data_IF_675905112187
#
_entry.id   IF_675905112187
#
_cell.length_a   1.000
_cell.length_b   1.000
_cell.length_c   1.000
_cell.angle_alpha   90.00
_cell.angle_beta   90.00
_cell.angle_gamma   90.00
#
_symmetry.space_group_name_H-M   'P 1'
#
loop_
_entity.id
_entity.type
_entity.pdbx_description
1 polymer ?
#
# COMPACT_ATOMS: atom_id res chain seq x y z
N UNK A 1 8.68 -71.16 -56.52
CA UNK A 1 9.29 -71.98 -55.41
C UNK A 1 8.79 -71.73 -54.25
N UNK A 2 8.11 -72.17 -53.34
CA UNK A 2 7.46 -72.30 -52.11
C UNK A 2 8.19 -71.04 -51.07
N UNK A 3 6.96 -70.35 -50.22
CA UNK A 3 6.61 -69.48 -50.06
C UNK A 3 6.24 -70.15 -48.63
N UNK A 4 6.88 -69.77 -47.04
CA UNK A 4 6.86 -70.00 -45.83
C UNK A 4 6.32 -68.69 -45.34
N UNK A 5 5.23 -68.68 -45.05
CA UNK A 5 4.98 -67.04 -43.70
C UNK A 5 5.35 -67.41 -42.30
N UNK A 6 5.75 -66.77 -41.77
CA UNK A 6 6.13 -66.11 -40.23
C UNK A 6 5.34 -65.13 -39.96
N UNK A 7 4.39 -65.23 -38.86
CA UNK A 7 3.18 -64.37 -38.57
C UNK A 7 4.28 -64.09 -36.92
N UNK A 8 4.23 -62.72 -36.04
CA UNK A 8 4.82 -62.14 -35.58
C UNK A 8 3.66 -61.18 -34.95
N UNK A 9 4.07 -62.11 -33.79
CA UNK A 9 2.46 -61.54 -32.87
C UNK A 9 2.94 -59.89 -32.42
N UNK A 10 2.25 -59.14 -32.19
CA UNK A 10 2.78 -57.90 -31.52
C UNK A 10 2.41 -57.75 -29.82
N UNK A 11 2.55 -58.14 -29.51
CA UNK A 11 2.86 -57.67 -27.80
C UNK A 11 2.79 -56.10 -27.38
N UNK A 12 1.99 -55.48 -27.33
CA UNK A 12 1.24 -54.47 -27.21
C UNK A 12 1.99 -54.24 -25.12
N UNK A 13 2.78 -53.79 -25.13
CA UNK A 13 3.76 -52.98 -23.92
C UNK A 13 2.79 -52.01 -23.29
N UNK A 14 2.04 -51.82 -22.52
CA UNK A 14 1.49 -50.52 -21.51
C UNK A 14 2.56 -49.80 -20.86
N UNK A 15 3.47 -48.50 -21.17
CA UNK A 15 4.06 -48.21 -20.49
C UNK A 15 3.52 -47.51 -19.40
N UNK A 16 3.05 -47.68 -17.89
CA UNK A 16 3.08 -47.10 -17.13
C UNK A 16 3.22 -45.91 -16.70
N UNK A 17 3.04 -44.36 -17.16
CA UNK A 17 4.16 -43.36 -16.69
C UNK A 17 3.27 -42.98 -15.65
N UNK A 18 4.39 -43.27 -14.49
CA UNK A 18 4.60 -42.75 -13.01
C UNK A 18 4.57 -41.35 -13.45
N UNK A 19 3.69 -40.44 -13.24
CA UNK A 19 4.01 -39.18 -12.92
C UNK A 19 4.65 -38.95 -11.99
N UNK A 20 5.34 -38.42 -11.26
CA UNK A 20 5.97 -37.99 -10.52
C UNK A 20 5.23 -36.76 -9.69
N UNK A 21 4.23 -36.53 -8.75
CA UNK A 21 4.16 -35.18 -7.98
C UNK A 21 5.17 -34.59 -7.73
N UNK A 22 5.36 -33.40 -8.32
CA UNK A 22 5.46 -32.02 -8.36
C UNK A 22 5.18 -31.72 -7.08
N UNK A 23 5.37 -31.59 -5.55
CA UNK A 23 5.05 -30.80 -4.50
C UNK A 23 5.15 -29.14 -5.03
N UNK A 24 3.92 -28.40 -5.83
CA UNK A 24 4.17 -27.30 -5.63
C UNK A 24 3.90 -26.61 -3.72
N UNK A 25 4.96 -26.04 -3.77
CA UNK A 25 4.67 -25.28 -2.58
C UNK A 25 3.83 -24.58 -2.26
N UNK A 26 2.94 -24.00 -1.69
CA UNK A 26 1.91 -23.34 -1.55
C UNK A 26 2.33 -21.63 -2.09
N UNK A 27 2.67 -21.30 -3.30
CA UNK A 27 3.27 -19.99 -3.67
C UNK A 27 1.48 -19.08 -3.70
N UNK A 28 1.35 -17.93 -2.66
CA UNK A 28 0.74 -17.53 -2.48
C UNK A 28 -0.09 -16.73 -4.03
N UNK A 29 -1.21 -17.35 -4.46
CA UNK A 29 -1.93 -16.84 -5.74
C UNK A 29 -2.14 -15.71 -5.43
N UNK A 30 -1.35 -14.46 -6.06
CA UNK A 30 -2.21 -13.32 -5.97
C UNK A 30 -3.03 -12.86 -6.92
N UNK A 31 -4.31 -13.02 -6.59
CA UNK A 31 -5.42 -13.11 -6.92
C UNK A 31 -5.87 -11.57 -7.43
N UNK A 32 -5.50 -11.53 -8.76
CA UNK A 32 -5.49 -10.49 -9.64
C UNK A 32 -6.93 -9.60 -9.03
N UNK A 33 -6.53 -8.00 -8.78
CA UNK A 33 -7.66 -7.68 -8.13
C UNK A 33 -8.37 -6.98 -9.18
N UNK A 34 -9.58 -7.05 -9.73
CA UNK A 34 -10.03 -7.01 -10.70
C UNK A 34 -10.41 -5.52 -10.78
N UNK A 35 -10.13 -4.81 -11.88
CA UNK A 35 -10.23 -3.66 -12.43
C UNK A 35 -11.62 -2.41 -12.41
N UNK A 36 -11.84 -1.75 -11.31
CA UNK A 36 -12.57 -0.72 -11.31
C UNK A 36 -13.44 -0.41 -12.50
N UNK A 37 -15.30 -0.43 -12.34
CA UNK A 37 -15.82 -0.36 -13.51
C UNK A 37 -15.80 1.54 -13.32
N UNK A 38 -15.50 1.90 -14.17
CA UNK A 38 -15.57 3.50 -14.93
C UNK A 38 -16.97 3.77 -14.68
N UNK A 39 -17.03 4.50 -13.38
CA UNK A 39 -18.83 5.46 -13.72
C UNK A 39 -18.69 6.44 -14.62
N UNK A 40 -20.43 6.89 -15.61
CA UNK A 40 -20.59 7.47 -16.58
C UNK A 40 -21.19 8.43 -16.25
N UNK A 41 -21.15 9.85 -16.72
CA UNK A 41 -21.90 11.11 -16.34
C UNK A 41 -21.64 11.78 -15.59
N UNK A 42 -20.37 11.27 -14.52
CA UNK A 42 -19.97 11.57 -13.20
C UNK A 42 -20.07 13.52 -13.54
N UNK A 43 -21.11 13.88 -12.33
CA UNK A 43 -20.35 15.39 -11.67
C UNK A 43 -20.57 15.87 -10.44
N UNK A 44 -19.70 15.88 -10.19
CA UNK A 44 -19.46 16.61 -8.67
C UNK A 44 -19.73 18.09 -8.82
N UNK A 45 -21.22 19.11 -7.98
CA UNK A 45 -21.43 19.97 -8.57
C UNK A 45 -20.46 20.65 -7.04
N UNK A 46 -20.18 21.68 -7.39
CA UNK A 46 -19.46 22.53 -6.67
C UNK A 46 -18.36 22.35 -5.95
N UNK A 47 -17.25 21.49 -6.88
CA UNK A 47 -16.23 20.70 -6.75
C UNK A 47 -15.02 21.99 -7.62
N UNK A 48 -14.01 22.63 -7.43
CA UNK A 48 -13.58 23.18 -8.08
C UNK A 48 -12.24 22.16 -9.03
N UNK A 49 -12.06 21.33 -8.01
CA UNK A 49 -10.71 20.12 -7.93
C UNK A 49 -11.45 19.16 -9.17
N UNK A 50 -12.65 19.23 -9.01
CA UNK A 50 -13.15 17.96 -10.11
C UNK A 50 -13.31 18.80 -11.38
N UNK A 51 -13.78 19.80 -11.49
CA UNK A 51 -14.03 20.73 -12.23
C UNK A 51 -12.59 20.65 -13.33
N UNK A 52 -11.63 20.63 -12.44
CA UNK A 52 -10.12 20.57 -13.04
C UNK A 52 -9.71 19.33 -13.95
N UNK A 53 -10.14 18.57 -13.16
CA UNK A 53 -9.67 16.94 -13.32
C UNK A 53 -10.73 17.02 -14.93
N UNK A 54 -11.78 17.31 -14.73
CA UNK A 54 -12.85 17.00 -16.07
C UNK A 54 -12.25 17.61 -17.34
N UNK A 55 -11.80 19.05 -17.00
CA UNK A 55 -11.75 19.87 -18.08
C UNK A 55 -9.98 19.44 -18.65
N UNK A 56 -8.97 18.52 -17.77
CA UNK A 56 -7.84 18.17 -18.50
C UNK A 56 -7.76 17.11 -19.15
N UNK A 57 -8.64 16.33 -18.80
CA UNK A 57 -9.74 14.55 -18.82
C UNK A 57 -8.41 13.70 -18.03
N UNK A 58 -8.00 14.14 -16.88
CA UNK A 58 -6.73 13.14 -16.51
C UNK A 58 -6.75 13.33 -14.96
N UNK A 59 -6.73 12.67 -14.07
CA UNK A 59 -6.48 13.22 -12.60
C UNK A 59 -5.00 12.72 -11.99
N UNK A 60 -4.90 13.79 -11.36
CA UNK A 60 -3.47 13.66 -11.30
C UNK A 60 -3.21 13.49 -9.65
N UNK A 61 -2.63 12.17 -9.20
CA UNK A 61 -2.88 11.55 -8.06
C UNK A 61 -0.99 11.55 -7.26
N UNK A 62 -1.27 11.90 -6.19
CA UNK A 62 -0.22 11.84 -5.13
C UNK A 62 -0.18 10.55 -4.33
N UNK A 63 1.09 9.67 -4.38
CA UNK A 63 1.15 8.24 -4.02
C UNK A 63 2.52 8.22 -3.40
N UNK A 64 2.45 6.78 -2.41
CA UNK A 64 3.87 6.59 -2.56
C UNK A 64 4.85 5.65 -3.55
N UNK A 65 5.97 5.30 -3.55
CA UNK A 65 6.54 4.56 -4.60
C UNK A 65 7.51 3.46 -4.11
N UNK A 66 7.90 3.34 -2.71
CA UNK A 66 8.69 2.32 -2.47
C UNK A 66 8.11 1.95 -0.88
N UNK A 67 6.60 1.98 -0.93
CA UNK A 67 6.23 1.36 0.03
C UNK A 67 5.45 -0.21 -0.50
N UNK A 68 6.49 -1.30 -0.32
CA UNK A 68 6.06 -2.69 -0.68
C UNK A 68 4.39 -3.39 -0.16
N UNK A 69 3.31 -3.84 -0.99
CA UNK A 69 1.96 -3.73 -0.49
C UNK A 69 1.03 -2.60 -0.78
N UNK A 70 1.67 -1.52 -0.70
CA UNK A 70 0.55 -0.37 -0.63
C UNK A 70 0.96 0.40 -1.70
N UNK A 71 1.75 1.33 -1.42
CA UNK A 71 2.05 2.30 -2.81
C UNK A 71 3.63 1.90 -3.60
N UNK A 72 3.90 1.13 -4.35
CA UNK A 72 5.18 0.53 -4.48
C UNK A 72 5.19 0.84 -6.33
N UNK A 73 6.14 1.46 -7.05
CA UNK A 73 6.62 0.91 -7.94
C UNK A 73 7.35 -0.06 -8.34
N UNK A 74 6.74 -1.05 -8.91
CA UNK A 74 7.54 -2.06 -9.50
C UNK A 74 9.01 -2.17 -10.71
N UNK A 75 10.41 -2.35 -9.91
CA UNK A 75 11.14 -1.79 -11.14
C UNK A 75 11.40 -2.46 -11.94
N UNK A 76 10.74 -4.27 -11.62
CA UNK A 76 10.50 -5.08 -13.23
C UNK A 76 9.57 -4.66 -14.21
N UNK A 77 8.35 -3.99 -13.90
CA UNK A 77 7.08 -3.82 -14.35
C UNK A 77 7.39 -2.73 -15.05
N UNK A 78 7.79 -1.61 -14.31
CA UNK A 78 7.46 0.24 -13.99
C UNK A 78 6.07 0.29 -13.87
N UNK A 79 5.36 -0.28 -13.05
CA UNK A 79 3.72 -0.06 -12.88
C UNK A 79 3.67 0.15 -11.54
N UNK A 80 3.11 0.89 -11.08
CA UNK A 80 2.39 1.43 -9.34
C UNK A 80 1.46 0.42 -9.21
N UNK A 81 1.54 -0.59 -7.74
CA UNK A 81 0.90 -1.53 -7.37
C UNK A 81 0.74 -1.67 -6.04
N UNK A 82 -0.13 -2.23 -5.52
CA UNK A 82 -0.43 -2.10 -3.89
C UNK A 82 -2.10 -1.57 -3.37
N UNK A 83 -2.08 -1.96 -2.07
CA UNK A 83 -3.55 -1.41 -1.87
C UNK A 83 -3.97 -0.07 -2.13
N UNK A 84 -2.83 0.99 -1.67
CA UNK A 84 -2.95 2.53 -1.72
C UNK A 84 -3.25 2.79 -3.40
N UNK A 85 -2.73 2.46 -4.48
CA UNK A 85 -2.48 2.17 -5.51
C UNK A 85 -3.97 2.01 -6.27
N UNK A 86 -4.80 0.83 -5.44
CA UNK A 86 -5.89 0.25 -5.97
C UNK A 86 -7.08 0.96 -5.34
N UNK A 87 -7.01 1.95 -4.32
CA UNK A 87 -8.00 2.42 -3.74
C UNK A 87 -7.56 3.65 -4.65
N UNK A 88 -6.58 4.29 -5.09
CA UNK A 88 -6.60 5.38 -5.78
C UNK A 88 -7.13 5.45 -7.13
N UNK A 89 -7.49 4.25 -7.90
CA UNK A 89 -7.63 3.68 -8.93
C UNK A 89 -9.30 3.74 -8.67
N UNK A 90 -9.92 2.99 -7.54
CA UNK A 90 -10.88 3.06 -7.43
C UNK A 90 -11.93 4.21 -7.67
N UNK A 91 -11.33 5.30 -6.95
CA UNK A 91 -11.72 6.73 -6.43
C UNK A 91 -11.35 7.51 -7.97
N UNK A 92 -10.65 7.03 -8.98
CA UNK A 92 -10.26 7.60 -10.19
C UNK A 92 -11.64 6.95 -11.35
N UNK A 93 -12.05 5.81 -11.07
CA UNK A 93 -12.87 5.16 -11.75
C UNK A 93 -14.21 5.59 -11.45
N UNK A 94 -14.86 5.79 -9.96
CA UNK A 94 -16.02 6.17 -9.76
C UNK A 94 -16.16 7.82 -9.73
N UNK A 95 -14.68 8.46 -9.96
CA UNK A 95 -15.17 10.02 -10.85
C UNK A 95 -15.17 9.84 -12.35
N UNK A 96 -14.99 8.83 -12.97
CA UNK A 96 -15.07 8.95 -14.14
C UNK A 96 -13.97 8.70 -14.57
N UNK A 97 -12.81 8.65 -14.03
CA UNK A 97 -11.31 8.49 -14.92
C UNK A 97 -11.24 6.75 -15.43
N UNK A 98 -10.91 6.61 -16.53
CA UNK A 98 -10.25 5.44 -16.57
C UNK A 98 -8.81 4.74 -15.70
N UNK A 99 -8.86 4.02 -15.27
CA UNK A 99 -7.61 3.48 -14.51
C UNK A 99 -6.37 3.47 -15.06
N UNK A 100 -6.73 3.11 -16.69
CA UNK A 100 -5.40 2.36 -17.09
C UNK A 100 -4.81 3.36 -17.89
N UNK A 101 -5.80 4.65 -18.52
CA UNK A 101 -5.13 5.42 -19.14
C UNK A 101 -5.22 6.80 -18.86
N UNK A 102 -6.14 7.03 -17.31
CA UNK A 102 -6.38 8.81 -17.12
C UNK A 102 -6.07 8.89 -16.26
N UNK A 103 -4.99 8.13 -15.53
CA UNK A 103 -4.36 8.47 -14.12
C UNK A 103 -2.95 8.85 -14.39
N UNK A 104 -2.17 10.23 -13.64
CA UNK A 104 -0.56 10.36 -13.67
C UNK A 104 -0.49 9.93 -12.04
N UNK A 105 0.15 9.47 -12.19
CA UNK A 105 0.75 9.19 -10.62
C UNK A 105 2.17 10.35 -10.41
N UNK A 106 1.90 10.73 -9.02
CA UNK A 106 2.80 11.95 -8.68
C UNK A 106 3.74 11.08 -7.25
N UNK A 107 5.15 10.28 -7.24
CA UNK A 107 5.53 10.07 -5.90
C UNK A 107 5.62 11.43 -5.17
N UNK A 108 5.02 11.50 -4.10
CA UNK A 108 5.47 12.43 -2.88
C UNK A 108 5.65 12.31 -1.79
N UNK A 109 7.05 12.39 -1.04
CA UNK A 109 7.71 12.22 0.17
C UNK A 109 6.18 13.15 1.44
N UNK A 110 6.48 12.02 2.33
CA UNK A 110 5.74 12.61 3.63
C UNK A 110 6.09 13.70 3.89
N UNK A 111 6.76 14.73 3.63
CA UNK A 111 7.22 15.80 4.61
C UNK A 111 6.22 17.35 3.66
N UNK A 112 6.26 16.86 1.67
CA UNK A 112 5.33 17.56 0.77
C UNK A 112 4.53 17.40 0.60
N UNK A 113 3.54 16.31 1.19
CA UNK A 113 2.25 15.94 0.97
C UNK A 113 0.99 17.46 1.16
N UNK A 114 1.21 17.77 2.29
CA UNK A 114 0.29 19.08 2.71
C UNK A 114 0.40 20.23 1.58
N UNK A 115 1.70 20.71 1.06
CA UNK A 115 2.21 21.13 0.01
C UNK A 115 1.84 21.37 -1.53
N UNK A 116 2.02 19.78 -1.61
CA UNK A 116 1.46 19.53 -3.27
C UNK A 116 0.01 19.24 -3.37
N UNK A 117 -0.98 19.35 -2.09
CA UNK A 117 -2.43 19.20 -2.28
C UNK A 117 -2.63 20.79 -2.27
N UNK A 118 -1.96 21.76 -1.27
CA UNK A 118 -2.20 22.84 -0.66
C UNK A 118 -2.50 23.72 -2.39
N UNK A 119 -0.84 23.46 -2.81
CA UNK A 119 -0.59 24.01 -4.42
C UNK A 119 -1.46 23.73 -5.87
N UNK A 120 -1.99 22.55 -5.42
CA UNK A 120 -2.54 21.99 -6.71
C UNK A 120 -2.32 21.31 -7.30
N UNK A 121 -1.06 20.71 -6.96
CA UNK A 121 0.10 19.99 -8.10
C UNK A 121 -0.40 18.54 -7.62
N UNK A 122 -1.42 17.90 -7.31
CA UNK A 122 -1.71 16.63 -7.79
C UNK A 122 -3.15 17.32 -6.94
N UNK A 123 -4.35 16.17 -7.69
CA UNK A 123 -6.14 15.96 -7.10
C UNK A 123 -6.43 16.01 -5.70
N UNK A 124 -5.52 14.64 -5.52
CA UNK A 124 -5.72 14.02 -4.27
C UNK A 124 -4.59 13.24 -3.70
N UNK A 125 -4.17 12.48 -2.86
CA UNK A 125 -3.51 11.89 -2.40
C UNK A 125 -3.99 10.59 -1.60
N UNK A 126 -3.33 9.44 -2.25
CA UNK A 126 -3.45 8.11 -1.63
C UNK A 126 -2.06 7.32 -1.16
N UNK A 127 -2.12 7.35 0.14
CA UNK A 127 -0.81 6.81 0.23
C UNK A 127 0.01 6.69 1.84
N UNK A 128 -0.71 6.25 2.35
CA UNK A 128 -0.46 5.36 4.14
C UNK A 128 -0.22 7.21 4.86
N UNK A 129 -1.93 7.67 4.45
CA UNK A 129 -1.58 9.47 5.32
C UNK A 129 -2.68 8.98 6.67
N UNK A 130 -2.19 9.11 7.65
CA UNK A 130 -3.04 9.35 9.15
C UNK A 130 -3.77 10.37 8.89
N UNK A 131 -4.72 10.68 9.38
CA UNK A 131 -5.62 11.69 9.63
C UNK A 131 -5.33 12.13 11.10
N UNK A 132 -4.83 13.35 11.23
CA UNK A 132 -4.78 14.25 12.57
C UNK A 132 -5.14 15.61 12.20
N UNK A 133 -5.59 16.30 13.92
CA UNK A 133 -6.09 17.58 13.60
C UNK A 133 -4.83 18.14 13.31
N UNK A 134 -3.80 18.05 12.78
CA UNK A 134 -2.72 19.31 12.87
C UNK A 134 -2.72 19.49 10.96
N UNK A 135 -2.70 18.10 10.56
CA UNK A 135 -3.33 18.20 9.21
C UNK A 135 -4.35 18.86 9.28
N UNK A 136 -5.88 18.12 9.15
CA UNK A 136 -6.74 18.65 9.04
C UNK A 136 -6.95 20.27 8.88
N UNK A 137 -6.02 20.87 9.41
CA UNK A 137 -5.88 22.43 9.36
C UNK A 137 -5.04 22.66 8.30
N UNK A 138 -4.80 22.37 7.48
CA UNK A 138 -3.53 22.79 6.05
C UNK A 138 -4.64 21.63 5.14
N UNK A 139 -5.19 20.89 5.08
CA UNK A 139 -6.01 20.04 4.42
C UNK A 139 -6.90 19.60 4.35
N UNK A 140 -8.00 19.09 3.88
CA UNK A 140 -8.99 17.88 4.37
C UNK A 140 -8.62 16.70 4.22
N UNK A 141 -9.78 15.53 4.45
CA UNK A 141 -9.41 13.99 4.16
C UNK A 141 -10.75 13.63 4.08
N UNK A 142 -10.71 12.64 3.11
CA UNK A 142 -11.68 11.52 3.11
C UNK A 142 -11.46 10.08 4.07
N UNK A 143 -12.39 9.58 4.46
CA UNK A 143 -11.89 8.13 4.97
C UNK A 143 -12.27 8.33 6.52
N UNK A 144 -11.65 7.36 7.10
CA UNK A 144 -10.21 6.70 6.84
C UNK A 144 -11.00 5.33 5.80
N UNK A 145 -9.96 4.71 4.97
CA UNK A 145 -9.87 3.65 4.39
C UNK A 145 -9.02 2.46 4.94
N UNK A 146 -7.95 2.54 5.86
CA UNK A 146 -7.65 1.40 6.44
C UNK A 146 -7.16 2.25 8.04
N UNK A 147 -7.04 1.21 8.79
CA UNK A 147 -6.23 1.76 9.92
C UNK A 147 -5.05 0.92 10.50
N UNK A 148 -4.15 1.21 10.13
CA UNK A 148 -2.46 0.90 10.69
C UNK A 148 -1.90 1.11 11.89
N UNK A 149 -1.11 0.59 12.61
CA UNK A 149 -0.51 0.90 13.80
C UNK A 149 1.40 0.70 13.52
N UNK A 150 1.96 2.25 14.87
CA UNK A 150 3.02 2.08 14.85
C UNK A 150 3.73 0.79 15.47
N UNK A 151 4.83 0.49 14.56
CA UNK A 151 5.59 -0.72 15.00
C UNK A 151 6.92 -0.51 14.63
N UNK A 152 7.94 -1.29 14.69
CA UNK A 152 9.37 -1.61 14.59
C UNK A 152 9.90 -2.34 14.13
N UNK A 153 11.26 -2.28 12.95
CA UNK A 153 11.36 -3.12 11.84
C UNK A 153 13.23 -3.16 12.39
N UNK A 154 13.43 -4.13 12.34
CA UNK A 154 14.65 -4.29 12.66
C UNK A 154 15.66 -5.64 12.14
N UNK A 155 16.45 -5.92 11.99
CA UNK A 155 17.55 -7.09 11.64
C UNK A 155 17.27 -8.96 12.20
N UNK A 156 16.82 -9.46 11.74
CA UNK A 156 15.84 -10.95 11.66
C UNK A 156 16.67 -11.44 13.18
N UNK A 157 18.22 -11.37 13.00
CA UNK A 157 18.67 -11.57 14.18
C UNK A 157 19.25 -10.75 15.59
N UNK A 158 18.31 -9.81 15.55
CA UNK A 158 18.33 -8.60 16.60
C UNK A 158 17.61 -9.25 17.68
N UNK A 159 18.12 -9.11 18.38
CA UNK A 159 17.44 -9.82 20.21
C UNK A 159 17.10 -8.88 21.21
N UNK A 160 17.16 -7.33 20.97
CA UNK A 160 17.41 -6.19 22.08
C UNK A 160 16.55 -5.39 21.70
N UNK A 161 15.65 -5.21 20.45
CA UNK A 161 14.53 -4.45 20.11
C UNK A 161 13.10 -5.23 20.29
N UNK A 162 12.55 -5.41 21.00
CA UNK A 162 11.09 -6.00 21.09
C UNK A 162 10.11 -5.07 21.34
N UNK A 163 10.36 -3.62 22.09
CA UNK A 163 9.08 -2.74 21.36
C UNK A 163 9.59 -1.53 21.72
N UNK A 164 8.51 -0.21 21.68
CA UNK A 164 9.18 1.03 22.16
C UNK A 164 9.56 1.50 23.27
N UNK A 165 9.45 0.62 24.11
CA UNK A 165 10.55 0.51 25.66
C UNK A 165 12.04 0.69 25.46
N UNK A 166 12.46 -0.24 24.43
CA UNK A 166 13.95 -0.82 24.49
C UNK A 166 14.39 0.49 23.71
N UNK A 167 13.74 1.33 23.10
CA UNK A 167 14.99 2.03 22.00
C UNK A 167 15.68 3.19 22.45
N UNK A 168 15.76 3.40 24.14
CA UNK A 168 16.64 4.17 24.36
C UNK A 168 18.46 3.69 24.32
N UNK A 169 18.66 5.09 23.84
CA UNK A 169 20.30 5.04 23.21
C UNK A 169 20.16 4.05 21.75
N UNK A 170 19.10 4.01 21.34
CA UNK A 170 19.34 3.19 19.49
C UNK A 170 19.15 4.44 18.82
N UNK A 171 19.77 3.93 17.78
CA UNK A 171 19.51 4.89 16.68
C UNK A 171 18.16 4.40 15.24
N UNK A 172 17.16 5.18 15.65
CA UNK A 172 15.86 5.05 15.24
C UNK A 172 15.86 6.24 13.62
N UNK A 173 15.53 4.96 12.60
CA UNK A 173 15.02 5.93 11.20
C UNK A 173 13.48 5.73 11.16
N UNK A 174 13.54 6.77 10.62
CA UNK A 174 11.71 7.23 9.88
C UNK A 174 11.61 8.52 8.73
N UNK A 175 10.85 8.21 8.18
CA UNK A 175 10.88 9.49 6.83
C UNK A 175 10.43 10.52 7.99
N UNK A 176 10.91 11.91 7.16
CA UNK A 176 10.60 13.09 7.60
C UNK A 176 9.37 13.49 7.57
N UNK A 177 8.51 14.31 8.24
CA UNK A 177 7.44 14.78 8.11
C UNK A 177 6.45 13.79 8.51
N UNK A 178 6.36 12.27 8.64
CA UNK A 178 5.49 11.61 9.71
C UNK A 178 5.10 11.41 10.66
N UNK A 179 3.79 10.89 11.03
CA UNK A 179 3.49 10.71 12.40
C UNK A 179 4.73 9.45 13.40
N UNK A 180 5.08 8.53 12.87
CA UNK A 180 5.87 7.57 13.35
C UNK A 180 7.09 8.59 13.79
N UNK A 181 7.91 9.51 13.46
CA UNK A 181 9.40 10.19 13.63
C UNK A 181 8.70 11.25 14.83
N UNK A 182 7.16 11.95 14.68
CA UNK A 182 7.13 12.87 15.96
C UNK A 182 6.90 12.16 16.67
N UNK A 183 6.37 11.13 17.13
CA UNK A 183 5.93 10.11 18.28
C UNK A 183 7.23 9.87 18.56
N UNK A 184 8.50 9.70 18.07
CA UNK A 184 9.26 9.23 18.25
C UNK A 184 10.23 10.73 19.73
N UNK A 185 9.81 11.94 18.74
CA UNK A 185 10.22 12.79 19.74
C UNK A 185 9.64 13.23 20.83
N UNK A 186 8.16 13.04 20.70
CA UNK A 186 7.26 13.69 21.46
C UNK A 186 7.41 13.02 22.87
N UNK A 187 7.76 11.10 22.72
CA UNK A 187 7.88 10.39 23.35
C UNK A 187 9.15 10.09 24.32
N UNK A 188 10.37 10.61 23.72
CA UNK A 188 11.48 10.75 23.95
C UNK A 188 12.52 9.25 24.09
N UNK A 189 11.51 8.03 22.77
CA UNK A 189 11.86 7.75 23.05
C UNK A 189 13.60 6.94 22.67
N UNK A 190 14.06 7.69 21.91
CA UNK A 190 15.62 7.88 21.93
C UNK A 190 16.13 8.79 21.22
N UNK A 191 17.24 9.34 21.85
CA UNK A 191 17.95 10.72 21.39
C UNK A 191 18.78 10.55 20.17
N UNK A 192 18.71 9.48 19.41
CA UNK A 192 19.38 8.76 18.12
C UNK A 192 18.24 8.87 17.28
N UNK A 193 17.72 9.62 16.67
CA UNK A 193 16.84 9.97 15.73
C UNK A 193 17.86 10.05 14.11
N UNK A 194 17.80 9.30 13.74
CA UNK A 194 17.77 9.46 11.65
C UNK A 194 16.45 9.63 10.86
N UNK A 195 16.52 10.14 9.73
CA UNK A 195 15.17 10.83 9.33
C UNK A 195 15.76 10.63 7.62
N UNK A 196 15.02 10.42 6.32
CA UNK A 196 15.18 10.15 5.34
C UNK A 196 14.14 10.72 4.61
N UNK A 197 13.93 10.80 3.28
CA UNK A 197 12.73 11.02 2.41
C UNK A 197 12.06 9.93 2.55
N UNK A 198 12.07 8.72 2.47
CA UNK A 198 11.99 7.49 2.22
C UNK A 198 11.98 6.52 3.22
N UNK A 199 10.98 5.42 3.15
CA UNK A 199 11.23 4.28 4.25
C UNK A 199 12.67 3.61 3.61
N UNK A 200 12.14 3.61 2.16
CA UNK A 200 13.00 2.60 1.70
C UNK A 200 14.64 2.79 1.62
N UNK A 201 15.20 4.22 2.00
CA UNK A 201 15.93 4.52 2.38
C UNK A 201 17.10 4.36 4.08
N UNK A 202 15.48 4.36 4.85
CA UNK A 202 15.68 3.94 6.23
C UNK A 202 16.00 2.41 6.24
N UNK A 203 15.24 1.66 5.33
CA UNK A 203 15.86 -0.01 5.47
C UNK A 203 17.01 -0.34 4.91
N UNK A 204 17.39 0.69 3.77
CA UNK A 204 18.99 0.16 3.28
C UNK A 204 19.83 0.34 4.56
N UNK A 205 19.38 1.60 5.28
CA UNK A 205 20.50 1.91 6.11
C UNK A 205 20.39 0.71 7.58
N UNK A 206 19.19 0.55 8.01
CA UNK A 206 19.00 -0.92 8.97
C UNK A 206 19.90 -2.09 8.29
N UNK A 207 19.76 -2.43 6.52
CA UNK A 207 20.79 -3.52 6.10
C UNK A 207 22.31 -3.26 6.71
N UNK A 208 22.54 -1.70 6.50
CA UNK A 208 24.22 -1.40 6.56
C UNK A 208 24.36 -1.52 7.61
N UNK A 209 23.26 -1.51 8.68
CA UNK A 209 24.08 -1.31 10.31
C UNK A 209 24.21 0.41 10.99
N UNK A 210 23.90 1.21 9.61
CA UNK A 210 23.81 2.11 9.85
C UNK A 210 22.60 2.98 11.43
N UNK A 211 21.59 2.06 11.33
CA UNK A 211 20.68 2.05 12.50
C UNK A 211 19.99 0.86 12.90
N UNK A 212 19.52 1.17 14.04
CA UNK A 212 19.46 0.05 14.98
C UNK A 212 17.69 -1.00 14.61
N UNK A 213 16.81 0.22 14.32
CA UNK A 213 15.67 0.09 14.10
C UNK A 213 15.03 1.09 13.34
N UNK A 214 14.23 0.48 12.17
CA UNK A 214 12.84 1.64 11.70
C UNK A 214 11.67 1.83 12.08
N UNK A 215 11.54 2.60 12.35
CA UNK A 215 9.64 2.71 12.78
C UNK A 215 8.99 3.56 12.13
N UNK A 216 8.19 2.90 11.66
CA UNK A 216 6.62 3.46 10.90
C UNK A 216 5.38 2.52 11.09
N UNK A 217 4.49 2.92 10.15
CA UNK A 217 2.80 1.73 10.24
C UNK A 217 3.16 0.60 9.96
N UNK A 218 2.69 -0.75 10.83
CA UNK A 218 2.94 -2.06 10.38
C UNK A 218 2.71 -2.72 9.44
N UNK A 219 1.76 -2.26 8.56
CA UNK A 219 1.30 -2.75 7.02
C UNK A 219 2.96 -2.09 6.14
N UNK A 220 3.43 -1.24 6.33
CA UNK A 220 4.60 -1.06 5.72
C UNK A 220 5.67 -1.77 5.85
N UNK A 221 6.31 -1.70 7.54
CA UNK A 221 7.05 -2.69 8.09
C UNK A 221 7.01 -3.83 7.61
N UNK A 222 5.86 -4.59 7.38
CA UNK A 222 5.37 -5.95 6.62
C UNK A 222 5.36 -6.12 5.42
N UNK A 223 5.67 -5.01 4.38
CA UNK A 223 5.54 -4.79 3.22
C UNK A 223 7.36 -5.17 2.78
N UNK A 224 8.36 -4.21 3.52
CA UNK A 224 9.73 -4.52 3.67
C UNK A 224 9.66 -5.69 4.21
N UNK A 225 9.89 -6.44 4.93
CA UNK A 225 9.85 -8.04 6.24
C UNK A 225 9.61 -9.23 4.85
N UNK A 226 8.15 -8.96 3.60
CA UNK A 226 8.17 -9.94 2.83
C UNK A 226 8.99 -9.77 2.25
N UNK A 227 9.56 -8.55 1.82
CA UNK A 227 10.30 -8.40 0.65
C UNK A 227 12.11 -9.43 0.88
N UNK A 228 12.35 -9.49 2.40
CA UNK A 228 13.36 -9.68 2.89
C UNK A 228 13.73 -10.37 3.76
N UNK A 229 12.42 -11.53 4.14
CA UNK A 229 12.49 -12.27 5.62
C UNK A 229 13.44 -13.09 6.02
N UNK A 230 14.80 -13.15 5.31
CA UNK A 230 15.69 -13.69 5.93
C UNK A 230 16.57 -12.30 6.70
N UNK A 231 16.51 -11.56 6.72
CA UNK A 231 17.20 -10.12 6.74
C UNK A 231 16.83 -9.29 8.18
N UNK A 232 14.90 -9.31 7.99
CA UNK A 232 14.13 -8.04 8.62
C UNK A 232 13.20 -8.72 8.99
N UNK A 233 12.65 -8.67 9.95
CA UNK A 233 11.63 -9.04 10.99
C UNK A 233 11.00 -7.91 11.56
N UNK A 234 9.28 -7.71 11.74
CA UNK A 234 8.68 -6.71 12.27
C UNK A 234 8.32 -7.06 14.04
N UNK A 235 8.64 -6.25 15.18
CA UNK A 235 8.79 -6.89 16.18
C UNK A 235 7.80 -5.87 16.88
N UNK A 236 7.18 -6.30 17.83
CA UNK A 236 6.55 -5.59 18.96
C UNK A 236 5.42 -5.61 18.87
N UNK A 237 3.88 -5.00 19.42
CA UNK A 237 3.02 -4.83 19.17
C UNK A 237 3.28 -3.65 18.91
N UNK A 238 1.10 -3.15 17.36
CA UNK A 238 1.91 -1.83 17.64
C UNK A 238 1.19 -0.78 18.57
N UNK A 239 1.48 0.12 18.45
CA UNK A 239 1.77 0.88 19.88
C UNK A 239 1.44 3.02 19.77
N UNK A 240 0.59 2.31 18.18
CA UNK A 240 -0.69 3.39 17.72
C UNK A 240 -1.74 3.26 17.01
N UNK A 241 -2.44 4.39 16.47
CA UNK A 241 -3.73 4.26 15.62
C UNK A 241 -3.28 5.42 14.97
N UNK A 242 -3.32 4.66 13.32
CA UNK A 242 -3.05 5.46 12.68
C UNK A 242 -3.79 5.40 11.06
N UNK A 243 -4.67 5.84 11.20
CA UNK A 243 -5.71 6.02 10.30
C UNK A 243 -6.05 6.51 8.99
N UNK A 244 -5.71 5.79 8.00
CA UNK A 244 -5.42 6.02 6.53
C UNK A 244 -6.71 7.23 5.89
N UNK A 245 -6.42 8.55 5.49
CA UNK A 245 -7.50 9.02 4.83
C UNK A 245 -6.83 9.36 3.04
N UNK A 246 -7.93 9.86 2.15
CA UNK A 246 -7.50 10.32 1.11
C UNK A 246 -7.02 12.06 1.46
N UNK A 247 -6.20 12.21 1.25
CA UNK A 247 -5.59 13.84 1.37
C UNK A 247 -6.26 14.56 0.13
N UNK A 248 -6.80 16.02 0.56
CA UNK A 248 -7.37 16.51 -0.61
C UNK A 248 -7.43 18.37 0.09
N UNK A 249 -8.05 18.81 -1.40
CA UNK A 249 -7.70 20.49 -0.95
C UNK A 249 -8.78 21.08 0.32
N UNK A 250 -8.13 21.52 0.85
CA UNK A 250 -8.78 22.09 2.27
C UNK A 250 -10.25 22.20 2.51
N UNK A 251 -10.59 22.85 1.37
CA UNK A 251 -11.99 23.98 0.82
C UNK A 251 -13.49 22.85 0.09
N UNK A 252 -12.81 22.15 -0.75
CA UNK A 252 -13.30 20.90 -1.33
C UNK A 252 -14.30 19.79 -0.83
N UNK A 253 -15.19 20.34 -0.09
CA UNK A 253 -16.03 19.61 0.42
C UNK A 253 -17.00 19.12 -0.17
N UNK A 254 -17.11 19.48 -1.07
CA UNK A 254 -18.20 18.28 -2.46
C UNK A 254 -17.18 16.94 -2.99
N UNK A 255 -15.49 17.60 -3.08
CA UNK A 255 -14.59 16.44 -3.75
C UNK A 255 -14.58 15.61 -2.42
N UNK A 256 -14.56 15.72 -1.14
CA UNK A 256 -14.36 14.57 -0.34
C UNK A 256 -15.75 14.62 0.13
N UNK A 257 -16.77 14.81 0.44
CA UNK A 257 -17.98 14.08 0.47
C UNK A 257 -18.38 13.15 -1.02
N UNK A 258 -18.17 13.19 -2.43
CA UNK A 258 -18.00 11.97 -3.01
C UNK A 258 -16.53 11.28 -2.72
N UNK A 259 -15.61 11.37 -1.99
CA UNK A 259 -14.73 10.06 -2.19
C UNK A 259 -15.11 9.40 -0.73
N UNK A 260 -15.44 10.09 -0.01
CA UNK A 260 -16.40 9.32 1.22
C UNK A 260 -17.56 8.53 0.63
N UNK A 261 -18.46 8.78 -0.04
CA UNK A 261 -19.42 7.84 -0.14
C UNK A 261 -18.92 6.65 -1.36
N UNK A 262 -17.57 7.16 -2.10
CA UNK A 262 -16.86 5.76 -3.00
C UNK A 262 -16.41 4.67 -1.64
N UNK A 263 -16.20 5.35 -0.87
CA UNK A 263 -15.04 4.26 0.61
C UNK A 263 -16.59 3.83 0.77
N UNK A 264 -17.35 4.46 1.50
CA UNK A 264 -18.44 4.07 2.06
C UNK A 264 -19.24 2.73 1.37
N UNK A 265 -19.81 2.79 -0.20
CA UNK A 265 -20.02 2.27 -1.27
C UNK A 265 -18.98 0.80 -1.52
N UNK A 266 -17.38 0.87 -1.18
CA UNK A 266 -16.79 -0.22 -1.34
C UNK A 266 -16.65 -0.91 -0.34
N UNK A 267 -17.08 -0.38 1.06
CA UNK A 267 -16.78 -1.21 2.12
C UNK A 267 -18.24 -2.05 1.97
N UNK A 268 -19.34 -1.94 1.59
CA UNK A 268 -20.53 -2.33 1.80
C UNK A 268 -21.18 -3.39 0.70
N UNK A 269 -20.11 -3.34 -0.50
CA UNK A 269 -20.24 -4.05 -1.86
C UNK A 269 -19.50 -4.97 -2.00
N UNK A 270 -18.48 -5.23 -0.89
CA UNK A 270 -17.03 -5.93 -0.94
C UNK A 270 -15.84 -5.32 -1.61
N UNK A 271 -16.35 -4.31 -2.32
CA UNK A 271 -15.00 -3.90 -3.14
C UNK A 271 -13.92 -3.90 -2.24
N UNK A 272 -13.78 -3.25 -1.06
CA UNK A 272 -12.60 -2.88 -0.28
C UNK A 272 -11.73 -4.43 -0.08
N UNK A 273 -12.93 -5.25 0.47
CA UNK A 273 -12.29 -6.82 0.64
C UNK A 273 -11.31 -7.00 0.06
N UNK A 274 -11.86 -7.14 -1.43
CA UNK A 274 -11.33 -7.63 -2.88
C UNK A 274 -9.99 -7.38 -3.34
N UNK A 275 -10.09 -5.66 -3.08
CA UNK A 275 -8.82 -4.94 -2.86
C UNK A 275 -7.58 -5.54 -2.36
N UNK A 276 -8.32 -5.52 -0.44
CA UNK A 276 -7.36 -5.75 0.56
C UNK A 276 -7.10 -6.98 0.31
N UNK A 277 -7.53 -7.96 -0.32
CA UNK A 277 -7.34 -9.79 0.09
C UNK A 277 -6.52 -9.68 -1.32
N UNK A 278 -6.24 -8.78 -2.55
CA UNK A 278 -5.45 -9.07 -3.43
C UNK A 278 -4.46 -8.38 -3.26
N UNK A 279 -3.96 -7.64 -2.24
CA UNK A 279 -2.81 -6.89 -1.88
C UNK A 279 -2.34 -7.11 -0.73
N UNK A 280 -2.81 -6.56 0.63
CA UNK A 280 -2.14 -6.76 1.92
C UNK A 280 -2.60 -7.75 2.21
N UNK A 281 -3.76 -8.86 1.93
CA UNK A 281 -3.94 -9.92 2.18
C UNK A 281 -3.93 -11.01 1.92
N UNK A 282 -2.92 -10.92 1.00
CA UNK A 282 -2.34 -12.09 0.22
C UNK A 282 -1.00 -12.71 1.58
N UNK A 283 -0.94 -12.12 2.47
CA UNK A 283 -0.31 -12.43 3.26
C UNK A 283 -0.37 -13.48 4.70
N UNK A 284 -2.34 -13.14 4.37
CA UNK A 284 -2.89 -14.32 5.81
C UNK A 284 -3.27 -13.08 6.18
N UNK A 285 -3.29 -11.79 6.42
CA UNK A 285 -3.58 -11.28 7.78
C UNK A 285 -5.40 -10.82 7.05
N UNK A 286 -5.98 -10.63 7.87
CA UNK A 286 -7.27 -10.36 7.76
C UNK A 286 -7.34 -8.48 8.63
N UNK A 287 -8.37 -7.56 7.79
CA UNK A 287 -8.28 -6.69 8.01
C UNK A 287 -10.37 -6.27 7.94
N UNK A 288 -10.82 -5.27 8.71
CA UNK A 288 -12.53 -5.12 7.99
C UNK A 288 -12.18 -3.26 7.40
N UNK A 289 -12.73 -3.02 6.29
CA UNK A 289 -13.26 -1.45 5.97
C UNK A 289 -13.49 -0.75 7.34
N UNK A 290 -12.71 0.37 7.83
CA UNK A 290 -13.11 1.27 8.69
C UNK A 290 -14.68 1.83 8.51
N UNK A 291 -15.24 2.67 9.20
CA UNK A 291 -15.99 3.63 9.24
C UNK A 291 -15.42 4.79 8.72
N UNK A 292 -16.36 5.44 7.98
CA UNK A 292 -15.89 6.92 7.04
C UNK A 292 -16.06 7.91 8.60
N UNK A 293 -15.11 8.92 8.27
CA UNK A 293 -15.56 9.93 9.57
C UNK A 293 -16.04 11.26 8.73
N UNK A 294 -17.09 11.44 8.79
CA UNK A 294 -17.79 12.78 8.22
C UNK A 294 -17.61 13.87 8.97
N UNK A 295 -16.78 14.61 8.86
CA UNK A 295 -16.95 16.02 9.43
C UNK A 295 -16.38 17.11 8.64
#
# INVERSE_FOLDING_TARGET
MKLRGVVVGLLLSSLVLVACGRETSPGATSTKVPGPSVAQNVNVQGSPTFARMAQRGTVVIGVKNDQPGLGYLNPKTNKYEGFDIEIARLIAAKLGFDPQSKIEYKAIPSAAREQAISNGQIDYYVGTYTINDARKKQISFAGPYFIAGQSLLVKADDKSIAGPETLKGKRVCSATGSTPIQRVRQQGLTDQIVEFQTYSQCVDQLLAGQVDAVTTDDAILKGYAAQDPQHLKVVGKPFSQEPYGVGLPLTDNALRAKVNDVLDAAAKDGTWTQIYNGTLGASGSTATPPAVDRY
#
